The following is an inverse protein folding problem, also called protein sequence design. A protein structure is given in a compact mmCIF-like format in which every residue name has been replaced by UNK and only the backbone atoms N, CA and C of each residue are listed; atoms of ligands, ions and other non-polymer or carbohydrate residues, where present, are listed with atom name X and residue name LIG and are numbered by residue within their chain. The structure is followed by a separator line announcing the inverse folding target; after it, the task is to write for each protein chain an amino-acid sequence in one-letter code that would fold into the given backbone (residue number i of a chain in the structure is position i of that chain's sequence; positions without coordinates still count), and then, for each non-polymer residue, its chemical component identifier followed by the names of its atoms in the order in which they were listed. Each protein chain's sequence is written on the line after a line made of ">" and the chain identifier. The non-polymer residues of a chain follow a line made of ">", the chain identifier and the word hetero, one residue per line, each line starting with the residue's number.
data_IF_522415909414
#
_entry.id   IF_522415909414
#
_cell.length_a   1.000
_cell.length_b   1.000
_cell.length_c   1.000
_cell.angle_alpha   90.00
_cell.angle_beta   90.00
_cell.angle_gamma   90.00
#
_symmetry.space_group_name_H-M   'P 1'
#
loop_
_entity.id
_entity.type
_entity.pdbx_description
1 polymer ?
#
# COMPACT_ATOMS: atom_id res chain seq x y z
N UNK A 1 -8.73 16.46 10.27
CA UNK A 1 -8.96 15.68 11.09
C UNK A 1 -9.74 14.35 10.42
N UNK A 2 -9.14 13.42 11.78
CA UNK A 2 -9.59 11.67 10.75
C UNK A 2 -10.79 11.88 11.49
N UNK A 3 -12.06 11.30 10.68
CA UNK A 3 -13.08 10.98 11.17
C UNK A 3 -13.60 9.51 11.31
N UNK A 4 -14.64 8.81 12.36
CA UNK A 4 -14.91 7.61 12.20
C UNK A 4 -14.85 6.71 11.38
N UNK A 5 -15.81 6.79 10.54
CA UNK A 5 -16.00 7.12 8.65
C UNK A 5 -13.75 6.95 8.31
N UNK A 6 -13.27 7.62 8.16
CA UNK A 6 -12.05 8.08 7.54
C UNK A 6 -11.51 6.51 8.62
N UNK A 7 -11.69 6.76 9.88
CA UNK A 7 -10.69 5.25 10.42
C UNK A 7 -11.53 3.64 9.84
N UNK A 8 -12.47 3.79 9.89
CA UNK A 8 -12.91 2.64 9.19
C UNK A 8 -12.30 2.30 7.88
N UNK A 9 -12.14 3.45 7.21
CA UNK A 9 -11.35 2.80 5.91
C UNK A 9 -10.51 2.49 6.15
N UNK A 10 -9.56 3.37 7.01
CA UNK A 10 -8.00 3.06 7.26
C UNK A 10 -7.95 1.77 7.75
N UNK A 11 -8.26 0.99 8.68
CA UNK A 11 -8.65 -0.15 9.45
C UNK A 11 -9.15 -1.15 8.05
N UNK A 12 -10.06 -0.89 8.01
CA UNK A 12 -10.45 -2.03 6.67
C UNK A 12 -8.75 -2.38 5.48
N UNK A 13 -8.24 -1.03 4.93
CA UNK A 13 -7.42 -1.09 4.11
C UNK A 13 -5.97 -2.34 4.61
N UNK A 14 -5.78 -1.78 5.95
CA UNK A 14 -5.06 -2.24 6.66
C UNK A 14 -4.93 -4.06 6.60
N UNK A 15 -6.43 -4.16 6.95
CA UNK A 15 -6.12 -5.58 7.64
C UNK A 15 -5.97 -6.35 5.68
N UNK A 16 -6.65 -5.77 4.83
CA UNK A 16 -6.90 -6.04 3.56
C UNK A 16 -5.01 -6.81 3.33
N UNK A 17 -4.24 -5.36 3.99
CA UNK A 17 -2.60 -5.31 3.46
C UNK A 17 -2.31 -6.92 4.15
N UNK A 18 -2.30 -6.99 5.45
CA UNK A 18 -2.30 -7.72 6.20
C UNK A 18 -2.34 -9.30 5.62
N UNK A 19 -3.66 -9.57 5.44
CA UNK A 19 -4.45 -10.53 4.93
C UNK A 19 -3.19 -11.09 3.55
N UNK A 20 -3.37 -10.02 2.78
CA UNK A 20 -2.35 -9.76 1.62
C UNK A 20 -0.72 -10.43 1.71
N UNK A 21 -0.36 -10.15 2.75
CA UNK A 21 0.78 -9.99 3.28
C UNK A 21 0.92 -11.44 4.15
N UNK A 22 -0.25 -12.16 4.55
CA UNK A 22 -0.06 -13.91 4.87
C UNK A 22 -0.12 -14.68 3.92
N UNK A 23 -0.73 -14.18 3.11
CA UNK A 23 -1.83 -15.14 1.79
C UNK A 23 -0.22 -15.30 0.98
N UNK A 24 0.87 -13.83 0.88
CA UNK A 24 2.05 -14.05 -0.11
C UNK A 24 2.98 -15.10 0.94
N UNK A 25 2.99 -15.29 2.33
CA UNK A 25 3.74 -16.16 2.76
C UNK A 25 3.55 -17.53 2.54
N UNK A 26 1.71 -17.90 2.85
CA UNK A 26 1.99 -19.12 2.49
C UNK A 26 2.28 -19.74 1.19
N UNK A 27 1.53 -18.97 0.18
CA UNK A 27 1.78 -18.96 -1.21
C UNK A 27 3.35 -19.12 -1.22
N UNK A 28 4.13 -18.39 -0.89
CA UNK A 28 5.81 -18.68 -1.09
C UNK A 28 6.40 -20.02 -0.78
N UNK A 29 5.81 -20.48 0.97
CA UNK A 29 6.45 -21.57 1.52
C UNK A 29 5.51 -22.98 0.62
N UNK A 30 4.50 -22.97 -0.39
CA UNK A 30 4.38 -23.45 -1.01
C UNK A 30 4.57 -24.02 -2.54
N UNK A 31 6.11 -22.67 -2.68
CA UNK A 31 6.47 -22.59 -3.93
C UNK A 31 5.57 -21.74 -5.33
N UNK A 32 4.31 -21.43 -4.99
CA UNK A 32 3.88 -20.91 -5.56
C UNK A 32 4.31 -19.33 -5.86
N UNK A 33 5.35 -19.25 -6.37
CA UNK A 33 6.12 -18.04 -6.55
C UNK A 33 5.33 -17.17 -7.39
N UNK A 34 4.35 -17.23 -8.32
CA UNK A 34 3.86 -16.16 -9.04
C UNK A 34 2.86 -15.55 -8.03
N UNK A 35 1.82 -16.37 -7.85
CA UNK A 35 1.38 -15.83 -6.86
C UNK A 35 1.25 -15.05 -5.64
N UNK A 36 2.94 -15.36 -4.99
CA UNK A 36 3.14 -15.17 -3.74
C UNK A 36 4.17 -13.48 -4.37
N UNK A 37 4.21 -13.29 -5.37
CA UNK A 37 4.54 -12.02 -5.76
C UNK A 37 3.63 -11.10 -6.12
N UNK A 38 2.34 -11.55 -6.72
CA UNK A 38 1.03 -10.71 -6.51
C UNK A 38 0.51 -10.57 -5.18
N UNK A 39 0.27 -10.97 -4.56
CA UNK A 39 0.13 -11.00 -3.42
C UNK A 39 0.64 -9.96 -2.18
N UNK A 40 2.16 -10.00 -2.66
CA UNK A 40 3.04 -8.65 -1.73
C UNK A 40 3.16 -7.56 -2.57
N UNK A 41 2.49 -7.98 -3.54
CA UNK A 41 2.23 -6.12 -4.29
C UNK A 41 1.12 -5.78 -3.98
N UNK A 42 -0.24 -6.56 -4.03
CA UNK A 42 -1.47 -5.74 -3.01
C UNK A 42 -1.15 -5.78 -1.74
N UNK A 43 -0.37 -6.63 -1.05
CA UNK A 43 -0.24 -6.11 0.71
C UNK A 43 0.27 -4.41 0.60
N UNK A 44 1.80 -4.16 0.18
CA UNK A 44 2.20 -3.10 -0.48
C UNK A 44 1.04 -1.52 -1.13
N UNK A 45 0.48 -1.97 -1.85
CA UNK A 45 -0.82 -0.98 -2.62
C UNK A 45 -1.91 -0.85 -1.63
N UNK A 46 -1.93 -1.75 -0.58
CA UNK A 46 -3.36 -1.66 0.33
C UNK A 46 -2.38 -0.82 1.29
N UNK A 47 -1.15 -1.14 1.93
CA UNK A 47 -0.36 -0.34 2.72
C UNK A 47 -0.91 1.38 2.51
N UNK A 48 -0.21 1.91 0.90
CA UNK A 48 0.10 2.79 0.65
C UNK A 48 -1.45 3.11 0.14
N UNK A 49 -2.65 2.54 0.17
CA UNK A 49 -4.02 3.55 0.26
C UNK A 49 -4.15 3.56 1.37
N UNK A 50 -3.74 2.91 2.77
CA UNK A 50 -4.25 3.28 4.11
C UNK A 50 -3.91 4.42 4.52
N UNK A 51 -2.41 4.66 3.96
CA UNK A 51 -1.46 6.11 4.36
C UNK A 51 -2.02 7.56 3.38
N UNK A 52 -2.60 7.06 2.18
CA UNK A 52 -3.56 8.16 1.68
C UNK A 52 -4.60 8.82 1.98
N UNK A 53 -5.06 7.69 2.99
CA UNK A 53 -6.54 7.76 3.28
C UNK A 53 -6.54 8.84 4.78
N UNK A 54 -5.41 8.35 5.51
CA UNK A 54 -5.08 9.36 6.75
C UNK A 54 -4.67 10.69 6.55
N UNK A 55 -3.96 10.65 5.10
CA UNK A 55 -4.15 12.34 4.01
C UNK A 55 -5.32 13.06 3.96
N UNK A 56 -6.40 12.09 3.85
CA UNK A 56 -7.58 12.39 3.64
C UNK A 56 -7.73 12.87 1.72
N UNK A 57 -7.23 12.10 1.12
CA UNK A 57 -6.96 12.22 -0.59
C UNK A 57 -7.50 11.12 -1.18
N UNK A 58 -8.11 11.48 -2.09
CA UNK A 58 -9.36 10.91 -2.69
C UNK A 58 -8.42 10.32 -3.82
N UNK A 59 -8.36 8.77 -4.15
CA UNK A 59 -7.49 8.27 -5.16
C UNK A 59 -8.44 7.24 -6.52
N UNK A 60 -8.67 8.11 -7.73
CA UNK A 60 -9.71 7.11 -8.47
C UNK A 60 -9.15 6.32 -9.51
N UNK A 61 -7.15 6.43 -9.60
CA UNK A 61 -6.76 5.30 -10.39
C UNK A 61 -5.43 4.66 -10.11
N UNK A 62 -5.02 3.80 -10.45
CA UNK A 62 -4.12 2.79 -9.48
C UNK A 62 -3.21 3.65 -10.38
N UNK A 63 -2.60 4.00 -11.05
CA UNK A 63 -1.60 5.37 -11.72
C UNK A 63 -1.09 5.87 -10.90
N UNK A 64 -2.23 6.82 -10.43
CA UNK A 64 -2.08 8.26 -9.74
C UNK A 64 -1.62 7.77 -7.73
N UNK A 65 -1.75 6.60 -7.32
CA UNK A 65 -1.56 6.61 -5.85
C UNK A 65 0.15 6.39 -5.70
N UNK A 66 1.11 6.04 -6.75
CA UNK A 66 2.45 6.26 -6.51
C UNK A 66 2.64 7.94 -6.51
N UNK A 67 2.35 8.26 -7.50
CA UNK A 67 2.65 9.94 -7.87
C UNK A 67 1.88 10.74 -6.11
N UNK A 68 0.76 10.59 -5.88
CA UNK A 68 0.37 11.14 -4.81
C UNK A 68 1.30 10.64 -3.21
N UNK A 69 1.37 9.38 -3.50
CA UNK A 69 2.23 9.04 -2.13
C UNK A 69 3.65 9.81 -2.21
N UNK A 70 4.36 9.64 -3.44
CA UNK A 70 5.84 10.70 -3.22
C UNK A 70 5.38 12.00 -3.37
N UNK A 71 4.08 12.30 -3.21
CA UNK A 71 4.14 14.15 -3.09
C UNK A 71 3.72 13.89 -1.81
N UNK A 72 3.31 13.23 -1.01
CA UNK A 72 2.49 13.14 0.37
C UNK A 72 3.57 12.90 1.73
N UNK A 73 4.86 12.02 0.93
CA UNK A 73 5.59 11.13 1.91
C UNK A 73 6.80 11.42 1.52
N UNK A 74 7.30 11.11 0.46
CA UNK A 74 8.35 10.86 0.33
C UNK A 74 9.06 12.68 -0.08
N UNK A 75 8.35 13.65 -0.66
CA UNK A 75 8.71 15.09 -1.15
C UNK A 75 9.16 15.95 0.48
N UNK A 76 7.86 15.77 1.15
CA UNK A 76 7.98 15.81 2.63
C UNK A 76 9.03 15.60 3.71
N UNK A 77 10.03 14.05 2.88
CA UNK A 77 10.81 13.51 3.86
C UNK A 77 10.10 12.75 5.19
N UNK A 78 9.02 12.37 5.11
CA UNK A 78 8.08 11.66 6.18
C UNK A 78 9.13 10.18 5.84
N UNK A 79 9.06 9.79 4.55
CA UNK A 79 9.78 9.15 3.93
C UNK A 79 10.99 8.61 2.87
N UNK A 80 12.01 8.08 2.86
CA UNK A 80 13.13 8.12 2.29
C UNK A 80 12.64 7.91 0.26
N UNK A 81 13.80 8.07 -0.40
CA UNK A 81 13.98 8.12 -1.82
C UNK A 81 13.51 6.44 -2.03
N UNK A 82 14.87 6.03 -1.25
CA UNK A 82 14.78 4.38 -1.16
C UNK A 82 13.79 3.29 -1.25
N UNK A 83 12.61 4.26 -0.82
CA UNK A 83 11.49 3.72 -0.40
C UNK A 83 10.59 3.10 -1.62
N UNK A 84 10.81 5.10 -2.29
CA UNK A 84 9.68 5.28 -3.37
C UNK A 84 10.15 4.64 -4.53
N UNK A 85 11.82 4.28 -4.48
CA UNK A 85 12.42 3.64 -5.66
C UNK A 85 11.83 2.23 -5.78
N UNK A 86 11.68 1.82 -4.38
CA UNK A 86 11.01 0.04 -4.39
C UNK A 86 9.80 0.02 -4.75
N UNK A 87 8.71 0.83 -4.26
CA UNK A 87 7.62 0.70 -4.62
C UNK A 87 7.38 1.01 -6.34
N UNK A 88 7.91 2.13 -6.82
CA UNK A 88 8.23 2.52 -8.14
C UNK A 88 8.61 0.84 -8.87
N UNK A 89 9.47 -0.07 -8.98
CA UNK A 89 9.82 -1.06 -9.17
C UNK A 89 8.34 -2.15 -9.20
N UNK A 90 7.81 -2.41 -7.92
CA UNK A 90 6.61 -3.28 -7.76
C UNK A 90 5.70 -2.71 -8.30
N UNK A 91 5.50 -1.41 -8.37
CA UNK A 91 3.98 -1.07 -9.17
C UNK A 91 4.41 -1.19 -10.87
#
# INVERSE_FOLDING_TARGET
>A
MITEEDKEIIEFRLKEAEESFQDAITLFENKRLRSAVNRAYYSMFYSVLALLEIKKLKISKHTGVISLFDREFIKTNIFSKELSKTLHKAF
#
